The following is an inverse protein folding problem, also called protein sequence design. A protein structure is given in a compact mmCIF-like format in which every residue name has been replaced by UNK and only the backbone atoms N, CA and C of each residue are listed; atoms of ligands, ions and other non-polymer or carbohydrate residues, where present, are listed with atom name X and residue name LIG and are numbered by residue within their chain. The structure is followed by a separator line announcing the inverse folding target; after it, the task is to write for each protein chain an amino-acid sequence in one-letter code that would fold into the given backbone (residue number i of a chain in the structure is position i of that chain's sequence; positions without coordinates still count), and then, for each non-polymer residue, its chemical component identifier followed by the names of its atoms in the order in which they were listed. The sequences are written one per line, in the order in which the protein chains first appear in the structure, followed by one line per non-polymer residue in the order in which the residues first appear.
data_IF_528151569855
#
_entry.id   IF_528151569855
#
_cell.length_a   1.000
_cell.length_b   1.000
_cell.length_c   1.000
_cell.angle_alpha   90.00
_cell.angle_beta   90.00
_cell.angle_gamma   90.00
#
_symmetry.space_group_name_H-M   'P 1'
#
loop_
_entity.id
_entity.type
_entity.pdbx_description
1 polymer ?
#
# COMPACT_ATOMS: atom_id res chain seq x y z
N UNK A 1 21.98 -2.69 -14.48
CA UNK A 1 20.84 -1.76 -14.84
C UNK A 1 20.36 -1.30 -13.68
N UNK A 2 19.08 0.10 -13.35
CA UNK A 2 18.85 0.78 -12.29
C UNK A 2 18.05 0.20 -12.12
N UNK A 3 17.03 0.17 -11.05
CA UNK A 3 16.14 -0.51 -10.45
C UNK A 3 15.65 0.82 -10.48
N UNK A 4 14.05 0.88 -10.68
CA UNK A 4 13.31 2.30 -10.08
C UNK A 4 11.93 1.32 -9.36
N UNK A 5 11.39 1.89 -8.13
CA UNK A 5 10.42 1.47 -7.44
C UNK A 5 9.24 2.08 -7.13
N UNK A 6 8.10 1.96 -7.56
CA UNK A 6 6.96 2.73 -6.63
C UNK A 6 6.69 1.85 -5.46
N UNK A 7 6.45 2.84 -4.34
CA UNK A 7 6.76 2.21 -3.17
C UNK A 7 5.42 2.40 -2.35
N UNK A 8 4.13 3.25 -3.43
CA UNK A 8 3.16 4.13 -2.39
C UNK A 8 2.11 3.48 -1.73
N UNK A 9 2.27 1.99 -2.08
CA UNK A 9 1.32 0.81 -0.87
C UNK A 9 2.19 0.57 -0.04
N UNK A 10 3.56 0.17 -0.24
CA UNK A 10 4.60 -0.77 0.35
C UNK A 10 5.68 0.36 1.58
N UNK A 11 5.56 1.47 1.29
CA UNK A 11 6.94 2.49 2.15
C UNK A 11 6.14 2.71 3.32
N UNK A 12 7.12 2.46 4.74
CA UNK A 12 7.45 2.14 5.78
C UNK A 12 6.37 1.16 6.17
N UNK A 13 5.79 -0.06 5.60
CA UNK A 13 5.79 -1.39 5.98
C UNK A 13 6.58 -2.15 6.55
N UNK A 14 7.49 -1.87 6.46
CA UNK A 14 8.92 -3.23 6.66
C UNK A 14 10.32 -2.53 6.28
N UNK A 15 11.47 -2.50 6.95
CA UNK A 15 12.30 -2.31 6.81
C UNK A 15 13.37 -2.66 5.29
N UNK A 16 13.91 -1.62 4.49
CA UNK A 16 14.08 -1.53 3.14
C UNK A 16 15.22 -0.80 3.07
N UNK A 17 16.67 -1.67 2.35
CA UNK A 17 17.74 -1.57 1.90
C UNK A 17 17.73 -0.57 0.53
N UNK A 18 17.49 0.81 1.00
CA UNK A 18 17.51 2.33 -0.09
C UNK A 18 18.24 1.72 -1.10
N UNK A 19 19.68 1.12 -0.48
CA UNK A 19 21.15 1.01 -1.98
C UNK A 19 21.01 0.43 -2.85
N UNK A 20 19.60 -0.52 -2.67
CA UNK A 20 19.42 -1.75 -3.89
C UNK A 20 18.31 -1.01 -5.56
N UNK A 21 18.34 -0.01 -4.90
CA UNK A 21 17.43 1.06 -5.60
C UNK A 21 17.95 2.43 -6.26
N UNK A 22 18.17 2.85 -7.66
CA UNK A 22 18.53 3.87 -8.34
C UNK A 22 17.64 5.41 -7.75
N UNK A 23 16.19 4.66 -7.81
CA UNK A 23 14.89 5.47 -7.57
C UNK A 23 14.26 4.71 -6.84
N UNK A 24 13.51 5.37 -5.54
CA UNK A 24 12.07 4.42 -5.07
C UNK A 24 11.39 6.32 -4.88
N UNK A 25 9.96 6.00 -5.74
CA UNK A 25 8.91 7.13 -5.42
C UNK A 25 7.71 6.60 -4.21
N UNK A 26 7.23 7.44 -3.83
CA UNK A 26 5.77 6.87 -3.05
C UNK A 26 4.79 7.98 -3.05
N UNK A 27 3.22 7.88 -3.48
CA UNK A 27 2.58 8.63 -3.12
C UNK A 27 2.02 8.13 -1.52
N UNK A 28 1.95 9.87 -0.56
CA UNK A 28 2.12 9.22 0.74
C UNK A 28 0.29 9.14 1.09
N UNK A 29 -0.65 8.95 0.50
CA UNK A 29 -1.59 8.82 1.08
C UNK A 29 -2.37 7.47 1.43
N UNK A 30 -1.48 6.66 1.27
CA UNK A 30 -1.66 4.98 2.05
C UNK A 30 -1.28 4.60 3.15
N UNK A 31 0.53 5.05 3.52
CA UNK A 31 0.82 4.67 5.03
C UNK A 31 1.65 5.90 5.41
N UNK A 32 1.44 6.78 5.33
CA UNK A 32 2.35 8.50 5.47
C UNK A 32 1.15 9.57 5.87
N UNK A 33 0.63 10.10 4.84
CA UNK A 33 0.02 11.31 4.90
C UNK A 33 -1.11 11.11 4.14
N UNK A 34 -1.60 12.76 4.36
CA UNK A 34 -2.88 12.88 2.82
C UNK A 34 -2.47 13.11 1.66
N UNK A 35 -3.48 12.68 0.62
CA UNK A 35 -2.89 12.59 -1.04
C UNK A 35 -2.55 14.57 -0.88
N UNK A 36 -1.54 14.01 -1.86
CA UNK A 36 -1.16 15.61 -2.36
C UNK A 36 0.29 15.81 -2.18
N UNK A 37 1.11 14.79 -1.79
CA UNK A 37 2.50 14.85 -1.30
C UNK A 37 3.57 13.23 -2.01
N UNK A 38 4.50 13.66 -2.75
CA UNK A 38 5.26 12.32 -3.31
C UNK A 38 6.17 12.23 -2.71
N UNK A 39 6.94 11.55 -1.86
CA UNK A 39 8.51 11.33 -1.21
C UNK A 39 9.33 10.73 -2.51
N UNK A 40 10.30 11.52 -3.06
CA UNK A 40 11.27 10.38 -3.43
C UNK A 40 12.51 10.39 -2.83
N UNK A 41 13.03 9.32 -3.06
CA UNK A 41 14.72 8.81 -2.54
C UNK A 41 15.26 8.75 -3.99
N UNK A 42 16.23 9.17 -4.14
CA UNK A 42 17.07 9.11 -5.51
C UNK A 42 18.74 9.36 -5.40
N UNK A 43 19.20 8.08 -5.89
CA UNK A 43 20.89 7.89 -5.95
C UNK A 43 21.15 8.99 -6.33
N UNK A 44 22.33 10.19 -5.62
CA UNK A 44 22.86 11.54 -6.39
C UNK A 44 23.27 11.24 -7.21
N UNK A 45 24.10 10.21 -7.92
CA UNK A 45 24.55 9.98 -9.80
C UNK A 45 23.47 10.17 -10.70
N UNK A 46 22.06 9.93 -9.73
CA UNK A 46 20.78 10.14 -11.18
C UNK A 46 20.29 11.58 -11.57
N UNK A 47 21.13 12.34 -10.35
CA UNK A 47 20.25 14.10 -10.62
C UNK A 47 21.60 14.72 -11.26
N UNK A 48 21.06 14.71 -12.68
CA UNK A 48 21.66 15.37 -13.49
C UNK A 48 20.99 16.24 -14.39
N UNK A 49 21.64 17.26 -15.46
CA UNK A 49 20.75 17.88 -16.40
C UNK A 49 20.65 17.09 -17.66
N UNK A 50 21.09 15.68 -17.63
CA UNK A 50 20.69 14.61 -18.98
C UNK A 50 19.31 14.93 -18.79
N UNK A 51 18.48 14.94 -19.57
CA UNK A 51 17.29 14.91 -19.42
C UNK A 51 16.31 15.11 -20.93
N UNK A 52 15.92 14.42 -21.15
CA UNK A 52 15.33 13.93 -23.04
C UNK A 52 14.91 15.29 -22.97
N UNK A 53 14.80 16.05 -24.34
CA UNK A 53 14.19 17.07 -24.87
C UNK A 53 13.22 17.54 -24.87
N UNK A 54 12.73 18.77 -24.51
CA UNK A 54 11.61 19.22 -24.11
C UNK A 54 10.70 18.64 -22.71
N UNK A 55 11.95 17.86 -21.79
CA UNK A 55 11.36 17.20 -20.45
C UNK A 55 10.66 18.85 -19.96
N UNK A 56 9.41 18.70 -19.38
CA UNK A 56 8.96 20.12 -18.12
C UNK A 56 9.78 20.20 -16.92
N UNK A 57 9.95 21.55 -16.87
CA UNK A 57 10.67 22.09 -15.32
C UNK A 57 10.53 20.68 -14.14
N UNK A 58 8.95 20.76 -13.79
CA UNK A 58 8.45 19.85 -12.65
C UNK A 58 8.97 18.53 -12.90
N UNK A 59 9.25 17.80 -14.16
CA UNK A 59 9.90 16.64 -14.09
C UNK A 59 11.17 16.13 -14.07
N UNK A 60 11.98 17.34 -13.90
CA UNK A 60 13.65 17.74 -13.65
C UNK A 60 13.92 17.50 -11.86
N UNK A 61 14.42 16.19 -11.68
CA UNK A 61 14.56 15.61 -10.29
C UNK A 61 15.63 16.88 -9.90
N UNK A 62 16.60 17.08 -10.74
CA UNK A 62 17.75 18.50 -10.52
C UNK A 62 17.08 19.76 -9.92
N UNK A 63 15.81 20.40 -10.34
CA UNK A 63 15.07 21.73 -10.25
C UNK A 63 14.58 21.27 -8.67
N UNK A 64 13.92 20.52 -8.27
CA UNK A 64 13.54 19.86 -6.73
C UNK A 64 14.65 19.38 -5.80
N UNK A 65 16.14 18.90 -6.12
CA UNK A 65 17.22 18.98 -5.73
C UNK A 65 17.60 20.26 -5.16
N UNK A 66 17.84 21.15 -6.11
CA UNK A 66 18.87 22.40 -5.97
C UNK A 66 17.71 23.64 -5.33
N UNK A 67 16.32 22.96 -5.18
CA UNK A 67 15.94 24.12 -4.19
C UNK A 67 15.27 23.49 -3.18
N UNK A 68 15.89 22.59 -2.79
CA UNK A 68 15.69 21.58 -1.41
C UNK A 68 13.85 21.17 -1.59
N UNK A 69 13.25 21.18 -2.82
CA UNK A 69 12.27 20.72 -2.85
C UNK A 69 11.22 21.85 -2.88
N UNK A 70 11.62 23.20 -2.48
CA UNK A 70 10.87 24.44 -2.33
C UNK A 70 10.83 25.11 -3.94
N UNK A 71 10.87 24.79 -4.73
CA UNK A 71 11.09 25.11 -6.42
C UNK A 71 9.79 26.15 -6.33
N UNK A 72 8.43 24.86 -5.73
CA UNK A 72 7.59 25.96 -5.95
C UNK A 72 6.77 25.90 -4.51
N UNK A 73 5.32 26.61 -3.90
CA UNK A 73 4.73 26.18 -2.67
C UNK A 73 4.67 25.19 -2.04
N UNK A 74 4.88 24.56 -1.05
CA UNK A 74 4.93 22.66 -0.97
C UNK A 74 3.63 22.92 -0.17
N UNK A 75 3.32 21.53 -0.45
CA UNK A 75 1.68 21.45 0.40
C UNK A 75 1.98 20.66 1.91
N UNK A 76 2.44 22.01 2.42
CA UNK A 76 2.84 22.41 3.48
C UNK A 76 1.96 21.72 4.71
N UNK A 77 1.09 21.60 4.94
CA UNK A 77 0.14 20.36 5.96
C UNK A 77 0.28 19.04 5.35
N UNK A 78 0.47 18.31 4.07
CA UNK A 78 0.79 17.16 3.83
C UNK A 78 1.99 16.68 4.44
N UNK A 79 2.79 17.81 4.21
CA UNK A 79 4.34 17.41 4.40
C UNK A 79 4.21 17.28 6.43
N UNK A 80 3.81 18.44 7.04
CA UNK A 80 3.34 18.26 8.87
C UNK A 80 3.14 17.13 8.77
N UNK A 81 1.91 16.66 8.17
CA UNK A 81 1.23 15.09 8.82
C UNK A 81 1.78 14.03 8.85
N UNK A 82 2.87 14.00 7.07
CA UNK A 82 3.68 13.03 7.45
C UNK A 82 5.18 13.16 8.00
N UNK A 83 5.25 14.35 8.72
CA UNK A 83 6.34 14.51 9.76
C UNK A 83 5.60 13.83 11.33
N UNK A 84 4.34 14.19 11.42
CA UNK A 84 3.67 13.66 12.77
C UNK A 84 3.83 11.99 12.53
N UNK A 85 3.65 11.31 11.24
CA UNK A 85 3.57 9.49 11.04
C UNK A 85 4.76 9.40 11.55
N UNK A 86 6.35 10.29 10.69
CA UNK A 86 7.54 9.52 11.10
C UNK A 86 7.24 9.42 12.41
N UNK A 87 7.15 10.58 13.72
CA UNK A 87 7.34 10.47 14.86
C UNK A 87 6.26 9.36 15.25
N UNK A 88 4.57 9.02 15.04
CA UNK A 88 4.80 8.07 15.39
C UNK A 88 5.16 6.40 14.88
N UNK A 89 5.23 6.50 14.08
CA UNK A 89 6.31 5.28 13.92
C UNK A 89 7.67 5.09 14.31
N UNK A 90 8.23 6.11 15.01
CA UNK A 90 9.32 5.73 15.73
C UNK A 90 9.30 5.84 17.31
N UNK A 91 7.91 6.55 17.81
CA UNK A 91 7.73 6.20 19.00
C UNK A 91 6.68 4.70 19.31
N UNK A 92 6.51 3.83 18.08
CA UNK A 92 5.96 2.30 18.21
C UNK A 92 7.46 1.50 18.16
N UNK A 93 8.71 1.76 17.78
CA UNK A 93 9.93 1.38 18.20
C UNK A 93 10.00 1.06 16.59
N UNK A 94 9.65 1.43 15.44
CA UNK A 94 10.27 1.81 13.92
C UNK A 94 9.96 0.46 13.40
N UNK A 95 10.17 0.47 12.18
CA UNK A 95 9.86 -0.34 10.78
C UNK A 95 9.93 -1.99 11.35
N UNK A 96 11.17 -1.75 12.01
CA UNK A 96 11.13 -3.64 12.91
C UNK A 96 9.76 -4.04 13.18
N UNK A 97 9.09 -3.13 14.12
CA UNK A 97 8.35 -3.60 15.23
C UNK A 97 6.89 -3.22 14.08
N UNK A 98 6.89 -2.47 13.12
CA UNK A 98 5.63 -2.33 12.21
C UNK A 98 5.89 -3.72 10.85
N UNK A 99 6.94 -4.03 10.67
CA UNK A 99 7.16 -4.93 9.77
C UNK A 99 6.03 -6.37 10.76
N UNK A 100 6.63 -7.16 12.14
CA UNK A 100 5.95 -7.56 12.81
C UNK A 100 4.13 -7.68 12.88
N UNK A 101 4.01 -6.06 12.98
CA UNK A 101 2.44 -6.25 13.11
C UNK A 101 2.02 -6.44 11.75
N UNK A 102 2.57 -5.90 10.65
CA UNK A 102 2.11 -5.86 9.40
C UNK A 102 1.93 -7.37 9.06
N UNK A 103 3.09 -8.07 8.91
CA UNK A 103 2.81 -9.64 9.30
C UNK A 103 1.96 -10.93 9.74
N UNK A 104 1.88 -10.47 10.99
CA UNK A 104 0.52 -10.44 11.78
C UNK A 104 -0.82 -10.29 11.45
N UNK A 105 -0.93 -9.32 10.80
CA UNK A 105 -2.57 -8.94 10.14
C UNK A 105 -2.32 -9.72 8.81
N UNK A 106 -1.46 -9.72 8.20
CA UNK A 106 -1.26 -10.42 7.11
C UNK A 106 -1.05 -11.68 6.90
N UNK A 107 -0.76 -12.12 7.86
CA UNK A 107 -0.98 -13.97 7.95
C UNK A 107 -2.13 -14.59 8.40
N UNK A 108 -3.20 -13.68 9.28
CA UNK A 108 -4.31 -13.78 9.33
C UNK A 108 -5.16 -14.36 8.00
N UNK A 109 -5.32 -13.22 7.35
CA UNK A 109 -6.20 -13.20 5.86
C UNK A 109 -5.56 -14.07 5.43
N UNK A 110 -4.48 -14.37 4.82
CA UNK A 110 -3.50 -15.45 3.96
C UNK A 110 -3.75 -16.76 4.07
N UNK A 111 -3.71 -17.43 5.74
CA UNK A 111 -4.16 -18.49 6.07
C UNK A 111 -5.33 -18.67 6.25
N UNK A 112 -6.32 -18.15 5.83
CA UNK A 112 -7.83 -18.18 6.06
C UNK A 112 -7.80 -18.35 4.10
N UNK A 113 -7.80 -17.52 3.01
CA UNK A 113 -7.50 -17.74 1.95
C UNK A 113 -7.11 -18.94 1.70
N UNK A 114 -5.92 -19.23 2.19
CA UNK A 114 -5.23 -20.67 1.86
C UNK A 114 -5.96 -22.02 2.26
N UNK A 115 -6.78 -21.73 2.99
CA UNK A 115 -7.86 -22.61 3.32
C UNK A 115 -9.46 -22.97 3.18
N UNK A 116 -9.46 -21.49 2.57
CA UNK A 116 -10.82 -21.04 1.67
C UNK A 116 -11.57 -22.53 1.34
N UNK A 117 -12.65 -22.91 0.65
CA UNK A 117 -13.23 -23.83 -0.01
C UNK A 117 -13.60 -22.54 -1.39
N UNK A 118 -14.13 -21.29 -0.60
CA UNK A 118 -15.04 -20.36 -1.59
C UNK A 118 -14.29 -18.92 -2.19
N UNK A 119 -13.43 -18.96 -1.22
CA UNK A 119 -12.04 -17.69 -1.47
C UNK A 119 -10.71 -18.05 -1.99
N UNK A 120 -10.21 -17.37 -2.94
CA UNK A 120 -8.82 -17.93 -3.57
C UNK A 120 -7.95 -16.61 -3.32
N UNK A 121 -6.81 -16.03 -3.03
CA UNK A 121 -5.88 -15.47 -3.22
C UNK A 121 -5.36 -15.45 -4.56
N UNK A 122 -5.14 -14.51 -5.42
CA UNK A 122 -5.03 -14.38 -6.67
C UNK A 122 -3.00 -14.15 -6.91
N UNK A 123 -2.41 -13.87 -6.11
CA UNK A 123 -1.25 -14.11 -5.95
C UNK A 123 -0.40 -15.04 -5.29
N UNK A 124 1.25 -15.67 -5.73
CA UNK A 124 1.75 -16.85 -5.42
C UNK A 124 2.29 -16.41 -4.33
N UNK A 125 2.61 -16.84 -3.38
CA UNK A 125 2.96 -16.79 -2.30
C UNK A 125 4.10 -15.88 -1.61
N UNK A 126 5.20 -16.27 -2.90
CA UNK A 126 6.64 -15.47 -2.74
C UNK A 126 6.10 -14.27 -2.78
N UNK A 127 5.06 -13.61 -3.65
CA UNK A 127 4.89 -12.14 -4.08
C UNK A 127 3.88 -11.70 -3.62
N UNK A 128 3.24 -12.14 -2.08
CA UNK A 128 2.14 -12.00 -1.22
C UNK A 128 2.58 -10.25 -0.90
N UNK A 129 1.50 -9.39 -0.79
CA UNK A 129 1.74 -7.98 -0.45
C UNK A 129 1.40 -8.31 0.92
N UNK A 130 1.96 -7.42 2.15
CA UNK A 130 1.60 -7.48 3.38
C UNK A 130 0.36 -6.31 3.52
N UNK A 131 0.16 -5.05 2.25
CA UNK A 131 -0.66 -4.35 2.51
C UNK A 131 -1.87 -4.30 1.60
N UNK A 132 -2.04 -4.96 0.47
CA UNK A 132 -2.91 -4.99 -0.76
C UNK A 132 -3.00 -6.68 -0.85
N UNK A 133 -4.00 -7.19 -0.40
CA UNK A 133 -4.68 -8.75 -0.55
C UNK A 133 -5.62 -9.09 -1.42
N UNK A 134 -5.10 -9.47 -2.39
CA UNK A 134 -6.67 -9.35 -3.51
C UNK A 134 -6.80 -10.82 -3.88
N UNK A 135 -7.98 -11.31 -3.84
CA UNK A 135 -8.80 -12.38 -3.57
C UNK A 135 -9.80 -12.55 -4.49
N UNK A 136 -10.77 -13.56 -4.95
CA UNK A 136 -11.84 -13.75 -5.71
C UNK A 136 -12.93 -15.17 -5.46
N UNK A 137 -14.11 -15.64 -5.71
CA UNK A 137 -14.13 -16.57 -5.65
C UNK A 137 -14.62 -17.49 -6.63
N UNK A 138 -14.08 -16.66 -7.68
CA UNK A 138 -14.09 -17.45 -8.64
C UNK A 138 -15.63 -16.85 -9.76
N UNK A 139 -16.52 -16.25 -8.92
CA UNK A 139 -17.54 -16.16 -9.06
C UNK A 139 -18.08 -15.06 -9.60
N UNK A 140 -18.45 -14.52 -10.61
CA UNK A 140 -18.66 -12.72 -10.56
C UNK A 140 -19.51 -12.65 -10.17
N UNK A 141 -20.96 -13.08 -9.72
CA UNK A 141 -22.13 -12.51 -9.06
C UNK A 141 -21.70 -13.19 -8.05
N UNK A 142 -20.93 -13.87 -7.32
CA UNK A 142 -20.41 -14.02 -5.69
C UNK A 142 -20.00 -13.19 -5.60
N UNK A 143 -18.52 -12.92 -5.87
CA UNK A 143 -18.01 -11.51 -5.82
C UNK A 143 -18.82 -10.13 -5.65
N UNK A 144 -19.93 -9.68 -6.96
CA UNK A 144 -20.65 -8.93 -6.35
C UNK A 144 -21.58 -8.68 -5.15
N UNK A 145 -22.08 -10.00 -4.90
CA UNK A 145 -23.39 -10.36 -3.93
C UNK A 145 -22.13 -10.17 -2.19
N UNK A 146 -20.67 -10.59 -2.34
CA UNK A 146 -20.09 -10.23 -0.83
C UNK A 146 -19.61 -9.10 -0.98
N UNK A 147 -19.21 -8.41 -2.17
CA UNK A 147 -19.05 -6.59 -2.21
C UNK A 147 -20.27 -5.86 -1.40
N UNK A 148 -21.44 -6.42 -1.87
CA UNK A 148 -22.83 -5.77 -1.05
C UNK A 148 -22.89 -6.09 0.53
N UNK A 149 -22.67 -7.38 0.20
CA UNK A 149 -23.18 -7.93 1.92
C UNK A 149 -21.95 -7.22 3.26
N UNK A 150 -20.40 -7.01 2.11
CA UNK A 150 -19.66 -6.02 3.34
C UNK A 150 -19.72 -5.40 3.52
N UNK A 151 -20.34 -3.98 2.41
CA UNK A 151 -21.16 -2.76 2.82
C UNK A 151 -21.79 -2.79 3.85
N UNK A 152 -22.80 -3.66 4.35
CA UNK A 152 -24.01 -3.69 5.41
C UNK A 152 -23.61 -3.81 6.46
N UNK A 153 -22.29 -4.46 5.98
CA UNK A 153 -21.68 -4.86 8.14
C UNK A 153 -21.00 -3.78 7.99
N UNK A 154 -20.68 -2.57 7.44
CA UNK A 154 -19.53 -1.27 7.48
C UNK A 154 -18.26 -1.84 6.85
N UNK A 155 -18.01 -3.24 6.06
CA UNK A 155 -16.63 -3.15 5.37
C UNK A 155 -16.66 -2.14 4.29
N UNK A 156 -16.17 -1.75 4.29
CA UNK A 156 -15.79 -0.12 2.78
C UNK A 156 -15.06 -0.52 2.14
N UNK A 157 -15.19 -0.37 0.75
CA UNK A 157 -13.96 -0.30 -0.08
C UNK A 157 -13.16 -1.28 -0.51
N UNK A 158 -14.23 -2.92 -0.29
CA UNK A 158 -13.14 -4.08 -0.74
C UNK A 158 -12.93 -4.24 -2.00
N UNK A 159 -13.81 -3.80 -3.08
CA UNK A 159 -14.26 -4.20 -4.50
C UNK A 159 -12.87 -4.33 -4.78
N UNK A 160 -12.16 -4.88 -5.64
CA UNK A 160 -10.95 -4.82 -6.26
C UNK A 160 -10.90 -3.97 -7.23
N UNK A 161 -9.55 -4.05 -8.12
CA UNK A 161 -8.96 -2.88 -8.78
C UNK A 161 -9.93 -3.09 -10.14
N UNK A 162 -10.27 -1.96 -11.03
CA UNK A 162 -11.53 -1.55 -11.88
C UNK A 162 -10.71 -2.83 -12.96
N UNK A 163 -9.57 -2.77 -13.43
CA UNK A 163 -8.92 -4.03 -14.19
C UNK A 163 -8.60 -5.19 -13.95
N UNK A 164 -8.80 -5.30 -12.57
CA UNK A 164 -8.44 -6.91 -12.33
C UNK A 164 -10.03 -7.50 -11.44
N UNK A 165 -10.41 -7.03 -11.30
CA UNK A 165 -11.60 -7.09 -10.50
C UNK A 165 -11.57 -8.09 -8.65
N UNK A 166 -12.56 -8.72 -8.84
CA UNK A 166 -12.72 -9.36 -7.77
C UNK A 166 -12.67 -8.37 -6.23
N UNK A 167 -11.73 -8.59 -5.50
CA UNK A 167 -11.82 -8.29 -4.12
C UNK A 167 -10.51 -8.02 -3.61
N UNK A 168 -10.18 -6.93 -2.68
CA UNK A 168 -8.81 -6.12 -2.20
C UNK A 168 -8.82 -5.83 -1.22
N UNK A 169 -8.62 -6.16 -0.07
CA UNK A 169 -8.11 -5.88 1.77
C UNK A 169 -7.10 -5.25 1.55
N UNK A 170 -7.26 -3.98 1.50
CA UNK A 170 -6.16 -2.77 2.01
C UNK A 170 -5.39 -2.67 3.24
N UNK A 171 -4.77 -3.23 3.79
CA UNK A 171 -4.77 -3.70 5.29
C UNK A 171 -3.18 -2.98 5.50
N UNK A 172 -3.10 -1.63 5.45
CA UNK A 172 -2.25 -0.68 5.45
C UNK A 172 -1.98 -0.46 7.26
N UNK A 173 -0.31 0.26 7.24
CA UNK A 173 -0.21 0.20 8.26
C UNK A 173 -0.83 0.82 9.52
N UNK A 174 -2.00 1.30 9.70
CA UNK A 174 -2.51 2.05 9.97
C UNK A 174 -3.88 1.03 10.58
N UNK A 175 -4.32 0.22 9.56
CA UNK A 175 -5.19 -0.86 9.79
C UNK A 175 -4.97 -1.72 11.27
N UNK A 176 -5.86 -1.54 11.94
CA UNK A 176 -5.76 -2.78 13.11
C UNK A 176 -6.17 -4.20 12.90
N UNK A 177 -5.22 -4.87 13.77
CA UNK A 177 -5.48 -6.27 13.31
C UNK A 177 -7.00 -6.95 13.99
N UNK A 178 -7.75 -6.25 14.70
CA UNK A 178 -9.35 -6.34 14.50
C UNK A 178 -10.09 -6.11 13.11
N UNK A 179 -9.68 -5.17 12.35
CA UNK A 179 -10.49 -4.83 11.46
C UNK A 179 -10.38 -5.91 10.60
N UNK A 180 -8.99 -6.97 10.37
CA UNK A 180 -8.44 -7.80 9.91
C UNK A 180 -9.44 -9.14 10.07
N UNK A 181 -9.23 -9.76 11.24
CA UNK A 181 -10.09 -10.57 11.88
C UNK A 181 -11.67 -10.49 11.42
N UNK A 182 -12.20 -9.29 11.81
CA UNK A 182 -13.67 -9.20 11.20
C UNK A 182 -13.74 -9.21 10.27
N UNK A 183 -12.77 -8.97 9.01
CA UNK A 183 -13.07 -9.31 7.60
C UNK A 183 -12.91 -10.99 7.19
N UNK A 184 -12.31 -11.23 7.95
CA UNK A 184 -11.95 -12.84 7.86
C UNK A 184 -13.53 -13.78 8.48
N UNK A 185 -13.76 -13.07 9.78
CA UNK A 185 -15.15 -13.65 10.27
C UNK A 185 -16.52 -14.00 9.61
N UNK A 186 -16.35 -12.19 8.82
CA UNK A 186 -17.30 -12.10 8.06
C UNK A 186 -17.27 -13.18 6.61
N UNK A 187 -15.55 -13.45 6.10
CA UNK A 187 -15.73 -14.73 4.92
C UNK A 187 -16.22 -15.70 5.29
N UNK A 188 -15.72 -16.14 6.36
CA UNK A 188 -16.35 -17.19 7.21
C UNK A 188 -17.87 -17.65 7.10
N UNK A 189 -18.17 -16.90 7.28
CA UNK A 189 -19.83 -16.67 7.53
C UNK A 189 -20.68 -16.81 6.16
N UNK A 190 -20.02 -15.83 5.25
CA UNK A 190 -20.26 -15.56 4.10
C UNK A 190 -19.98 -17.05 2.95
N UNK A 191 -19.36 -17.75 3.20
CA UNK A 191 -18.52 -18.90 2.42
C UNK A 191 -19.48 -20.18 3.13
N UNK A 192 -19.74 -19.87 4.31
CA UNK A 192 -20.79 -21.15 4.91
C UNK A 192 -22.22 -21.07 4.32
N UNK A 193 -22.68 -19.46 4.16
CA UNK A 193 -23.87 -19.39 3.37
C UNK A 193 -24.09 -19.53 2.61
N UNK A 194 -23.22 -20.05 1.34
CA UNK A 194 -22.85 -19.68 0.32
C UNK A 194 -21.73 -21.14 -0.64
N UNK A 195 -22.10 -22.30 0.19
CA UNK A 195 -21.77 -23.52 -0.63
C UNK A 195 -22.38 -24.24 -1.32
#
# INVERSE_FOLDING_TARGET
KILVADMSSDILSQPIDVTQYGLIFAGVQKNIGPAGTVIVIIREDLITDDVLNGTPTMLKYKIHSDNNSLYNTPPAYGIYICGKVFKYLKKLGGLEVMKVRNEEKAKILYDYLDSSKLFNGTVVKEDRSLMNVPFITGNKELDDKFIKEAKKVGIENIRGHRTVGGMRASIYNAMPIEGVKYLVEFMKKFEEENK
#
